data_IF_341320918778
#
_entry.id   IF_341320918778
#
_cell.length_a   1.000
_cell.length_b   1.000
_cell.length_c   1.000
_cell.angle_alpha   90.00
_cell.angle_beta   90.00
_cell.angle_gamma   90.00
#
_symmetry.space_group_name_H-M   'P 1'
#
loop_
_entity.id
_entity.type
_entity.pdbx_description
1 polymer ?
#
# COMPACT_ATOMS: atom_id res chain seq x y z
N UNK A 1 -0.15 -1.58 -18.78
CA UNK A 1 -0.84 -0.91 -20.07
C UNK A 1 -2.11 -1.47 -20.76
N UNK A 2 -2.10 -2.86 -20.76
CA UNK A 2 -2.77 -3.33 -21.72
C UNK A 2 -4.51 -3.68 -20.86
N UNK A 3 -4.45 -3.57 -19.57
CA UNK A 3 -5.67 -3.62 -18.70
C UNK A 3 -6.63 -2.15 -19.37
N UNK A 4 -5.94 -1.40 -18.97
CA UNK A 4 -7.18 0.00 -19.08
C UNK A 4 -6.69 1.10 -19.73
N UNK A 5 -7.35 2.13 -20.55
CA UNK A 5 -6.99 3.16 -21.38
C UNK A 5 -6.17 3.86 -20.46
N UNK A 6 -6.85 3.89 -19.13
CA UNK A 6 -5.80 5.30 -17.69
C UNK A 6 -5.55 4.28 -17.11
N UNK A 7 -5.12 2.70 -17.31
CA UNK A 7 -4.08 2.35 -16.32
C UNK A 7 -2.23 3.36 -17.11
N UNK A 8 -1.59 3.49 -15.72
CA UNK A 8 -0.21 3.95 -15.11
C UNK A 8 1.00 2.51 -15.14
N UNK A 9 1.67 3.00 -16.19
CA UNK A 9 2.83 2.09 -16.33
C UNK A 9 4.36 3.15 -16.14
N UNK A 10 5.02 2.76 -15.22
CA UNK A 10 6.09 3.93 -15.30
C UNK A 10 7.63 2.90 -14.61
N UNK A 11 8.39 3.19 -15.84
CA UNK A 11 10.11 2.30 -15.88
C UNK A 11 10.63 3.43 -15.29
N UNK A 12 10.98 3.05 -13.37
CA UNK A 12 12.53 4.07 -13.00
C UNK A 12 13.47 3.39 -13.56
N UNK A 13 14.39 4.04 -14.00
CA UNK A 13 16.14 3.41 -14.84
C UNK A 13 16.99 3.79 -13.43
N UNK A 14 17.78 3.16 -13.38
CA UNK A 14 18.89 3.13 -12.38
C UNK A 14 20.22 3.52 -12.73
N UNK A 15 20.82 4.72 -12.45
CA UNK A 15 22.27 5.50 -12.76
C UNK A 15 21.99 5.33 -14.63
N UNK A 16 23.17 4.86 -15.59
CA UNK A 16 23.75 4.96 -16.88
C UNK A 16 23.16 3.59 -17.38
N UNK A 17 21.24 4.13 -18.03
CA UNK A 17 20.91 3.11 -18.41
C UNK A 17 20.60 3.56 -20.64
N UNK A 18 20.35 2.38 -21.53
CA UNK A 18 20.11 2.79 -22.28
C UNK A 18 18.76 2.71 -22.48
N UNK A 19 18.20 3.87 -22.39
CA UNK A 19 17.19 4.83 -22.69
C UNK A 19 16.22 3.69 -23.86
N UNK A 20 17.14 4.13 -25.36
CA UNK A 20 16.67 3.65 -26.40
C UNK A 20 16.56 1.99 -26.72
N UNK A 21 17.16 1.51 -25.51
CA UNK A 21 17.02 -0.30 -25.72
C UNK A 21 15.30 -0.56 -24.96
N UNK A 22 15.24 0.40 -23.97
CA UNK A 22 13.68 -0.18 -23.67
C UNK A 22 12.86 0.80 -24.19
N UNK A 23 13.23 1.42 -24.94
CA UNK A 23 12.16 2.32 -26.23
C UNK A 23 12.00 1.29 -27.07
N UNK A 24 12.81 0.52 -27.66
CA UNK A 24 12.97 0.12 -28.78
C UNK A 24 12.13 -1.03 -28.68
N UNK A 25 12.15 -2.31 -26.89
CA UNK A 25 11.84 -3.11 -27.00
C UNK A 25 10.27 -2.71 -26.29
N UNK A 26 9.56 -1.36 -25.96
CA UNK A 26 8.40 -1.41 -25.62
C UNK A 26 7.22 -0.93 -27.04
N UNK A 27 8.27 -0.60 -27.71
CA UNK A 27 7.14 -0.48 -29.30
C UNK A 27 7.54 -1.86 -29.98
N UNK A 28 8.45 -2.03 -30.24
CA UNK A 28 8.16 -3.49 -30.61
C UNK A 28 7.45 -4.50 -30.29
N UNK A 29 7.18 -4.45 -28.89
CA UNK A 29 6.23 -5.89 -28.14
C UNK A 29 4.91 -5.14 -28.67
N UNK A 30 4.41 -3.56 -28.18
CA UNK A 30 3.36 -2.67 -28.75
C UNK A 30 2.71 -2.95 -29.63
N UNK A 31 3.87 -3.22 -30.83
CA UNK A 31 3.25 -3.26 -32.10
C UNK A 31 2.82 -4.40 -32.62
N UNK A 32 3.37 -5.81 -32.09
CA UNK A 32 2.44 -7.02 -31.95
C UNK A 32 1.19 -7.51 -31.15
N UNK A 33 1.17 -6.86 -30.11
CA UNK A 33 0.12 -6.83 -28.77
C UNK A 33 -1.46 -6.77 -29.64
N UNK A 34 -2.44 -7.89 -29.42
CA UNK A 34 -3.72 -7.71 -30.03
C UNK A 34 -4.57 -6.80 -29.07
N UNK A 35 -4.06 -5.80 -28.29
CA UNK A 35 -4.96 -4.39 -27.65
C UNK A 35 -4.28 -3.87 -27.71
N UNK A 36 -2.97 -3.54 -28.85
CA UNK A 36 -2.16 -2.66 -29.13
C UNK A 36 -2.76 -1.01 -28.94
N UNK A 37 -4.34 -0.78 -29.21
CA UNK A 37 -4.52 0.58 -29.28
C UNK A 37 -4.83 0.84 -27.57
N UNK A 38 -5.31 0.10 -26.47
CA UNK A 38 -5.12 0.50 -25.41
C UNK A 38 -3.99 0.69 -24.65
N UNK A 39 -2.94 0.16 -25.26
CA UNK A 39 -1.67 0.29 -24.60
C UNK A 39 -1.16 1.14 -25.28
N UNK A 40 -0.80 1.88 -26.40
CA UNK A 40 -0.55 2.84 -26.95
C UNK A 40 -1.84 4.10 -26.32
N UNK A 41 -2.89 3.97 -25.78
CA UNK A 41 -3.56 5.18 -25.52
C UNK A 41 -2.68 5.33 -23.80
N UNK A 42 -2.49 3.88 -22.88
CA UNK A 42 -2.61 3.98 -21.64
C UNK A 42 -0.83 4.57 -21.69
N UNK A 43 0.09 3.95 -22.52
CA UNK A 43 1.24 4.87 -22.46
C UNK A 43 1.03 6.13 -22.83
N UNK A 44 0.66 6.68 -23.66
CA UNK A 44 0.33 8.16 -24.16
C UNK A 44 -0.44 9.12 -22.95
N UNK A 45 -1.15 8.41 -22.22
CA UNK A 45 -1.82 9.39 -21.34
C UNK A 45 -1.07 9.32 -20.20
N UNK A 46 -0.57 8.18 -19.60
CA UNK A 46 -0.39 8.24 -18.14
C UNK A 46 1.29 7.17 -17.98
N UNK A 47 2.15 6.96 -19.54
CA UNK A 47 3.37 6.64 -19.25
C UNK A 47 4.36 7.50 -19.13
N UNK A 48 5.12 6.85 -17.76
CA UNK A 48 6.57 7.41 -17.73
C UNK A 48 7.69 6.75 -17.77
N UNK A 49 8.85 6.87 -18.39
CA UNK A 49 10.29 6.78 -18.23
C UNK A 49 10.97 7.76 -17.35
N UNK A 50 11.67 7.60 -16.07
CA UNK A 50 12.26 8.52 -15.38
C UNK A 50 13.78 7.68 -14.92
N UNK A 51 14.58 8.43 -15.48
CA UNK A 51 16.28 8.04 -15.36
C UNK A 51 16.52 8.59 -14.00
N UNK A 52 17.08 8.10 -12.92
CA UNK A 52 17.75 8.39 -11.62
C UNK A 52 19.35 8.12 -11.61
N UNK A 53 19.83 8.76 -10.56
CA UNK A 53 21.43 8.84 -10.80
C UNK A 53 21.59 7.20 -9.54
N UNK A 54 20.73 6.70 -8.79
CA UNK A 54 20.74 6.07 -7.86
C UNK A 54 19.68 4.91 -7.61
N UNK A 55 19.59 4.09 -6.64
CA UNK A 55 18.52 2.79 -5.92
C UNK A 55 18.06 3.66 -4.85
N UNK A 56 18.65 4.61 -4.44
CA UNK A 56 17.92 5.43 -3.37
C UNK A 56 16.91 6.32 -3.86
N UNK A 57 17.05 7.15 -4.86
CA UNK A 57 16.27 7.77 -5.54
C UNK A 57 14.98 7.15 -5.90
N UNK A 58 15.64 5.96 -6.42
CA UNK A 58 14.20 5.15 -7.39
C UNK A 58 13.53 4.73 -5.98
N UNK A 59 13.77 4.39 -4.60
CA UNK A 59 13.32 3.97 -3.78
C UNK A 59 12.20 5.22 -3.12
N UNK A 60 12.80 6.61 -3.12
CA UNK A 60 12.00 8.00 -2.96
C UNK A 60 10.93 7.59 -4.20
N UNK A 61 11.35 7.54 -5.18
CA UNK A 61 9.54 7.68 -6.20
C UNK A 61 8.75 6.91 -6.42
N UNK A 62 9.38 5.33 -5.96
CA UNK A 62 8.50 4.29 -5.64
C UNK A 62 7.47 4.71 -3.93
N UNK A 63 8.15 5.15 -3.25
CA UNK A 63 7.62 5.73 -1.75
C UNK A 63 6.51 6.73 -1.93
N UNK A 64 7.12 8.00 -2.56
CA UNK A 64 6.34 9.04 -2.99
C UNK A 64 4.85 8.72 -3.88
N UNK A 65 5.30 7.55 -4.99
CA UNK A 65 3.91 6.86 -5.58
C UNK A 65 3.13 6.48 -5.30
N UNK A 66 3.62 5.03 -4.21
CA UNK A 66 3.06 4.44 -3.28
C UNK A 66 1.86 3.78 -4.65
N UNK A 67 3.04 2.70 -5.32
CA UNK A 67 1.96 1.78 -6.49
C UNK A 67 1.60 1.02 -6.43
N UNK A 68 -0.12 0.42 -6.78
CA UNK A 68 -0.17 -1.04 -6.53
C UNK A 68 0.33 -2.18 -7.28
N UNK A 69 0.62 -1.96 -7.84
CA UNK A 69 2.25 -3.13 -8.04
C UNK A 69 3.85 -2.43 -8.22
N UNK A 70 4.92 -2.68 -7.35
CA UNK A 70 6.09 -2.89 -7.92
C UNK A 70 7.15 -3.83 -8.06
N UNK A 71 7.52 -3.77 -9.32
CA UNK A 71 8.60 -4.65 -9.46
C UNK A 71 9.85 -4.17 -9.41
N UNK A 72 10.64 -4.63 -8.96
CA UNK A 72 12.10 -4.71 -8.54
C UNK A 72 12.92 -5.52 -8.98
N UNK A 73 13.54 -4.61 -10.29
CA UNK A 73 14.55 -5.93 -11.04
C UNK A 73 15.70 -5.06 -10.59
N UNK A 74 16.63 -5.27 -9.49
CA UNK A 74 18.04 -5.15 -9.47
C UNK A 74 18.66 -6.29 -8.76
N UNK A 75 20.00 -6.01 -8.76
CA UNK A 75 21.03 -7.11 -8.33
C UNK A 75 20.87 -7.85 -6.54
N UNK A 76 20.09 -6.52 -5.81
CA UNK A 76 19.84 -6.98 -4.84
C UNK A 76 18.15 -6.46 -3.95
N UNK A 77 17.53 -7.01 -4.98
CA UNK A 77 16.06 -6.97 -4.88
C UNK A 77 15.63 -6.87 -3.64
N UNK A 78 15.87 -7.81 -2.57
CA UNK A 78 15.31 -7.88 -1.47
C UNK A 78 15.54 -7.12 -0.50
N UNK A 79 17.22 -6.34 -1.12
CA UNK A 79 17.48 -5.16 0.42
C UNK A 79 17.23 -3.73 -0.51
N UNK A 80 16.28 -4.01 -1.69
CA UNK A 80 15.22 -2.99 -2.23
C UNK A 80 14.00 -2.90 -1.48
N UNK A 81 13.70 -3.31 -1.50
CA UNK A 81 12.33 -4.08 -1.06
C UNK A 81 11.83 -3.59 0.39
N UNK A 82 12.88 -3.65 1.26
CA UNK A 82 12.94 -3.67 2.71
C UNK A 82 12.87 -2.37 3.22
N UNK A 83 13.48 -1.63 2.18
CA UNK A 83 12.96 0.40 2.39
C UNK A 83 11.84 0.82 1.58
N UNK A 84 11.07 -0.14 1.01
CA UNK A 84 9.63 0.32 0.80
C UNK A 84 8.77 -0.01 1.58
N UNK A 85 8.22 0.94 1.95
CA UNK A 85 7.18 1.52 2.87
C UNK A 85 6.20 1.65 2.19
N UNK A 86 5.81 2.09 0.75
CA UNK A 86 4.16 2.01 0.51
C UNK A 86 3.96 1.12 -1.07
N UNK A 87 3.40 0.47 -0.99
CA UNK A 87 3.23 -0.79 -2.41
C UNK A 87 1.89 -1.89 -2.14
N UNK A 88 1.15 -1.81 -2.69
CA UNK A 88 -0.31 -2.96 -2.92
C UNK A 88 0.68 -4.08 -2.97
N UNK A 89 1.59 -4.44 -3.97
CA UNK A 89 2.26 -6.13 -4.16
C UNK A 89 3.64 -5.69 -4.25
N UNK A 90 4.68 -6.64 -4.23
CA UNK A 90 5.80 -6.25 -4.88
C UNK A 90 6.79 -7.12 -5.19
N UNK A 91 6.79 -7.32 -6.34
CA UNK A 91 7.91 -8.28 -6.94
C UNK A 91 9.44 -8.37 -7.13
N UNK A 92 9.68 -8.95 -6.73
CA UNK A 92 11.18 -9.40 -6.62
C UNK A 92 12.27 -9.88 -7.74
N UNK A 93 13.10 -9.35 -8.55
CA UNK A 93 13.91 -10.11 -10.07
C UNK A 93 12.76 -10.45 -11.13
N UNK A 94 14.15 -10.65 -12.23
CA UNK A 94 13.38 -10.78 -13.41
C UNK A 94 12.68 -11.78 -13.75
N UNK A 95 12.47 -12.42 -13.05
CA UNK A 95 11.84 -13.59 -13.15
C UNK A 95 10.37 -13.67 -12.63
N UNK A 96 10.19 -12.36 -11.74
CA UNK A 96 8.67 -12.57 -11.13
C UNK A 96 8.08 -10.89 -11.54
N UNK A 97 7.66 -11.23 -12.71
CA UNK A 97 6.34 -10.45 -13.21
C UNK A 97 5.04 -10.63 -12.60
N UNK A 98 4.79 -9.38 -12.72
CA UNK A 98 3.27 -8.79 -12.12
C UNK A 98 2.18 -10.04 -12.01
N UNK A 99 2.51 -10.29 -13.63
CA UNK A 99 1.54 -11.84 -14.01
C UNK A 99 1.54 -12.82 -13.21
N UNK A 100 2.31 -13.26 -12.37
CA UNK A 100 2.87 -14.45 -11.62
C UNK A 100 1.87 -14.15 -10.49
N UNK A 101 1.96 -12.97 -9.81
CA UNK A 101 1.30 -12.18 -8.92
C UNK A 101 -0.33 -12.48 -9.24
N UNK A 102 -0.63 -11.95 -10.02
CA UNK A 102 -2.34 -11.78 -10.50
C UNK A 102 -2.95 -13.21 -10.69
N UNK A 103 -2.09 -14.24 -11.39
CA UNK A 103 -3.19 -15.51 -11.09
C UNK A 103 -2.91 -16.15 -10.39
N UNK A 104 -1.05 -16.89 -9.81
CA UNK A 104 -1.02 -18.00 -9.45
C UNK A 104 0.11 -18.20 -8.20
N UNK A 105 1.03 -17.14 -8.02
CA UNK A 105 1.93 -16.71 -6.48
C UNK A 105 0.75 -17.16 -5.26
N UNK A 106 -0.19 -16.75 -5.40
CA UNK A 106 -0.97 -17.13 -4.34
C UNK A 106 -1.75 -15.21 -3.05
N UNK A 107 -1.22 -14.61 -3.37
CA UNK A 107 -1.48 -13.33 -2.90
C UNK A 107 -2.83 -12.95 -3.72
N UNK A 108 -3.63 -11.99 -3.06
CA UNK A 108 -4.71 -11.19 -3.66
C UNK A 108 -4.43 -10.27 -4.61
N UNK A 109 -4.86 -9.80 -6.02
CA UNK A 109 -4.78 -9.30 -6.69
C UNK A 109 -5.41 -7.87 -6.60
N UNK A 110 -6.60 -7.82 -5.47
CA UNK A 110 -7.27 -6.26 -5.54
C UNK A 110 -6.51 -5.85 -4.32
N UNK A 111 -6.25 -5.01 -5.06
CA UNK A 111 -4.89 -4.37 -4.37
C UNK A 111 -5.53 -2.39 -4.41
N UNK A 112 -4.71 -1.44 -3.62
CA UNK A 112 -4.91 -0.33 -3.31
C UNK A 112 -4.15 0.51 -4.72
N UNK A 113 -5.53 1.24 -5.22
CA UNK A 113 -4.77 1.91 -6.54
C UNK A 113 -4.60 3.28 -6.17
N UNK A 114 -3.97 4.03 -7.18
CA UNK A 114 -4.14 5.60 -7.18
C UNK A 114 -3.38 6.31 -5.89
N UNK A 115 -2.50 5.83 -5.11
CA UNK A 115 -1.50 6.26 -4.50
C UNK A 115 -2.21 5.98 -3.21
N UNK A 116 -3.47 5.45 -3.35
CA UNK A 116 -3.71 4.46 -1.98
C UNK A 116 -3.08 3.49 -0.84
N UNK A 117 -2.11 2.32 -1.49
CA UNK A 117 -1.18 1.93 -0.79
C UNK A 117 -0.34 2.86 0.30
N UNK A 118 -0.42 3.82 0.66
CA UNK A 118 -0.10 5.08 2.21
C UNK A 118 -0.89 4.51 3.13
N UNK A 119 -1.93 4.12 2.42
CA UNK A 119 -3.04 4.04 3.83
C UNK A 119 -4.12 2.58 3.58
N UNK A 120 -4.17 2.15 3.20
CA UNK A 120 -5.05 0.60 2.18
C UNK A 120 -3.87 -0.56 2.02
N UNK A 121 -4.25 -1.27 2.97
CA UNK A 121 -4.18 -2.74 2.31
C UNK A 121 -4.54 -3.87 1.39
N UNK A 122 -3.88 -4.44 0.48
CA UNK A 122 -4.29 -5.62 0.25
C UNK A 122 -5.63 -6.32 0.66
N UNK A 123 -6.32 -6.86 -0.75
CA UNK A 123 -7.32 -7.78 0.12
C UNK A 123 -6.68 -9.00 0.58
N UNK A 124 -7.59 -8.86 2.04
CA UNK A 124 -6.91 -10.22 2.74
C UNK A 124 -7.85 -11.18 3.58
N UNK A 125 -8.21 -11.88 4.27
CA UNK A 125 -8.63 -12.44 5.16
C UNK A 125 -9.35 -11.36 5.92
N UNK A 126 -8.97 -10.48 6.31
CA UNK A 126 -8.95 -9.47 7.95
C UNK A 126 -10.23 -8.24 7.05
N UNK A 127 -9.92 -8.52 5.88
CA UNK A 127 -10.89 -7.72 5.22
C UNK A 127 -13.01 -7.66 4.99
N UNK A 128 -12.75 -9.08 5.80
CA UNK A 128 -13.80 -9.79 6.02
C UNK A 128 -14.09 -10.17 7.21
N UNK A 129 -13.49 -9.83 8.62
CA UNK A 129 -13.44 -10.02 10.26
C UNK A 129 -14.15 -8.29 10.58
N UNK A 130 -14.86 -8.66 11.35
CA UNK A 130 -15.45 -7.08 12.11
C UNK A 130 -14.67 -7.55 14.03
N UNK A 131 -13.74 -6.55 14.00
CA UNK A 131 -13.43 -6.53 14.96
C UNK A 131 -14.36 -5.67 16.13
N UNK A 132 -14.51 -6.72 17.98
CA UNK A 132 -15.45 -6.47 18.33
C UNK A 132 -14.88 -6.00 19.50
N UNK A 133 -14.16 -4.82 20.73
CA UNK A 133 -14.05 -4.98 21.91
C UNK A 133 -14.82 -5.40 23.15
N UNK A 134 -14.68 -6.64 23.66
CA UNK A 134 -15.12 -6.60 24.77
C UNK A 134 -14.21 -6.30 26.38
N UNK A 135 -15.11 -5.68 26.79
CA UNK A 135 -14.67 -4.76 27.95
C UNK A 135 -15.89 -5.36 29.88
N UNK A 136 -15.07 -5.97 30.41
CA UNK A 136 -15.65 -6.54 31.72
C UNK A 136 -14.84 -6.16 32.74
N UNK A 137 -14.95 -5.24 33.72
CA UNK A 137 -14.86 -4.21 35.13
C UNK A 137 -15.32 -5.27 36.38
N UNK A 138 -13.84 -5.87 36.84
CA UNK A 138 -14.01 -6.54 38.57
C UNK A 138 -14.46 -5.48 39.12
N UNK A 139 -14.98 -5.64 40.38
CA UNK A 139 -14.69 -4.36 41.78
C UNK A 139 -13.90 -4.19 42.11
N UNK A 140 -12.73 -4.36 42.05
CA UNK A 140 -11.43 -4.18 42.11
C UNK A 140 -11.01 -3.39 41.16
N UNK A 141 -11.05 -3.70 39.68
CA UNK A 141 -10.48 -2.92 38.79
C UNK A 141 -11.17 -1.49 38.98
N UNK A 142 -12.75 -1.83 39.18
CA UNK A 142 -13.34 -0.56 39.15
C UNK A 142 -12.83 0.52 40.05
N UNK A 143 -12.34 0.20 41.23
CA UNK A 143 -12.05 0.82 42.60
C UNK A 143 -10.43 1.32 42.01
N UNK A 144 -9.54 0.51 41.60
CA UNK A 144 -8.83 1.23 40.93
C UNK A 144 -8.48 2.24 40.06
N UNK A 145 -9.41 1.94 38.86
CA UNK A 145 -9.68 2.44 37.86
C UNK A 145 -10.58 4.09 38.21
N UNK A 146 -11.20 4.36 39.24
CA UNK A 146 -12.28 5.13 39.64
C UNK A 146 -12.06 6.22 39.65
N UNK A 147 -10.69 6.78 39.92
CA UNK A 147 -9.63 7.79 40.45
C UNK A 147 -9.52 8.46 39.40
N UNK A 148 -8.85 7.82 38.32
CA UNK A 148 -8.39 8.62 36.67
C UNK A 148 -10.17 8.55 36.11
N UNK A 149 -10.67 7.71 35.90
CA UNK A 149 -11.89 8.22 35.28
C UNK A 149 -13.21 9.44 35.82
N UNK A 150 -13.13 8.86 36.89
CA UNK A 150 -13.54 10.50 37.46
C UNK A 150 -12.84 11.52 37.36
N UNK A 151 -11.61 11.73 37.55
CA UNK A 151 -10.99 12.96 37.14
C UNK A 151 -10.55 13.80 36.00
N UNK A 152 -10.84 12.46 34.81
CA UNK A 152 -11.16 12.90 33.17
C UNK A 152 -12.07 13.71 33.25
N UNK A 153 -13.35 12.79 33.51
CA UNK A 153 -14.93 12.85 33.42
C UNK A 153 -15.35 14.70 33.79
N UNK A 154 -14.37 14.94 34.83
CA UNK A 154 -14.74 16.54 35.59
C UNK A 154 -14.27 17.18 34.52
N UNK A 155 -13.21 16.65 34.41
CA UNK A 155 -11.89 18.35 33.61
C UNK A 155 -12.54 18.40 32.49
N UNK A 156 -13.41 17.14 31.28
CA UNK A 156 -13.68 17.22 30.42
C UNK A 156 -15.51 18.05 30.51
N UNK A 157 -15.60 18.06 31.86
CA UNK A 157 -17.25 18.39 32.23
C UNK A 157 -17.93 17.90 31.96
N UNK A 158 -18.21 16.25 31.78
CA UNK A 158 -18.96 15.20 31.54
C UNK A 158 -19.42 14.40 33.01
N UNK A 159 -20.36 15.62 33.69
CA UNK A 159 -20.80 15.19 34.89
C UNK A 159 -21.79 13.75 34.96
N UNK A 160 -22.70 13.14 34.11
CA UNK A 160 -23.32 12.27 33.59
C UNK A 160 -21.92 10.62 33.48
N UNK A 161 -21.33 11.19 33.30
CA UNK A 161 -20.32 10.35 32.85
C UNK A 161 -19.47 9.79 34.04
N UNK A 162 -19.24 10.81 34.81
CA UNK A 162 -18.87 10.50 36.45
C UNK A 162 -19.36 10.13 37.26
N UNK A 163 -20.87 10.79 37.56
CA UNK A 163 -21.86 9.86 38.36
C UNK A 163 -22.00 8.43 38.09
N UNK A 164 -21.90 7.99 36.53
CA UNK A 164 -22.19 6.76 36.05
C UNK A 164 -20.93 5.87 36.66
N UNK A 165 -20.10 6.16 37.04
CA UNK A 165 -18.61 5.77 37.81
C UNK A 165 -19.09 5.87 39.58
N UNK A 166 -19.28 6.67 39.62
CA UNK A 166 -19.58 7.16 41.46
C UNK A 166 -20.51 6.24 42.21
N UNK A 167 -21.77 5.99 41.03
CA UNK A 167 -23.12 5.30 41.45
C UNK A 167 -22.42 3.90 42.04
N UNK A 168 -21.92 3.46 41.07
CA UNK A 168 -21.00 2.20 41.07
C UNK A 168 -20.41 1.72 42.28
N UNK A 169 -19.01 2.70 42.59
CA UNK A 169 -18.37 2.56 43.34
C UNK A 169 -19.28 2.52 45.01
N UNK A 170 -20.48 3.61 45.29
CA UNK A 170 -21.76 3.59 46.20
C UNK A 170 -22.08 2.10 46.64
N UNK A 171 -21.86 1.00 45.82
CA UNK A 171 -22.56 -0.37 46.49
C UNK A 171 -21.62 -1.43 47.12
#
# INVERSE_FOLDING_TARGET
>A
AEHDPDAQSIAVLIGKCDLNAVLRELVGQTAVAPRREIIEKSICNAGAIIQVPDVKSAIEIANEKAPEHLEIITKNARAVANKIRNAGAIFLGPLTAEAIGDYAAGPNHTLPTSGTARFFSPLSVWSFYKCSHVVECSPQALETLAPSVLTIAEAEGLYAHAEAVRRRLKK
#
